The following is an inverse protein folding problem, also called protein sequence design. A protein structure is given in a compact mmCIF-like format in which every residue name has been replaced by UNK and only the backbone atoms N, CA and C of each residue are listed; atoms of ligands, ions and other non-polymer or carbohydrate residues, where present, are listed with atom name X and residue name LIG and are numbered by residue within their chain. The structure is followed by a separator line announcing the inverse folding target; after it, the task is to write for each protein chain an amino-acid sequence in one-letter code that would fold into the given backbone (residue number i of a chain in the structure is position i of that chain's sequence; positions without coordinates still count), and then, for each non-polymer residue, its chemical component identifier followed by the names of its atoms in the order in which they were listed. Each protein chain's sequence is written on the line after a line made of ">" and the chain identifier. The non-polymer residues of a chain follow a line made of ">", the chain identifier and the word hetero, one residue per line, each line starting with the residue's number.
data_IF_305417400364
#
_entry.id   IF_305417400364
#
_cell.length_a   1.000
_cell.length_b   1.000
_cell.length_c   1.000
_cell.angle_alpha   90.00
_cell.angle_beta   90.00
_cell.angle_gamma   90.00
#
_symmetry.space_group_name_H-M   'P 1'
#
loop_
_entity.id
_entity.type
_entity.pdbx_description
1 polymer ?
#
# COMPACT_ATOMS: atom_id res chain seq x y z
N UNK A 1 -3.11 -4.12 33.25
CA UNK A 1 -2.98 -4.82 32.11
C UNK A 1 -4.25 -5.89 31.48
N UNK A 2 -4.50 -5.92 30.57
CA UNK A 2 -5.26 -6.60 29.72
C UNK A 2 -5.32 -8.00 29.76
N UNK A 3 -5.92 -9.35 30.12
CA UNK A 3 -5.72 -10.61 29.90
C UNK A 3 -7.14 -11.44 29.56
N UNK A 4 -7.89 -10.77 29.29
CA UNK A 4 -9.19 -11.44 28.70
C UNK A 4 -9.73 -11.06 27.84
N UNK A 5 -9.94 -11.73 26.44
CA UNK A 5 -10.72 -11.45 24.96
C UNK A 5 -11.92 -10.83 25.17
N UNK A 6 -12.57 -10.72 26.49
CA UNK A 6 -13.96 -9.95 26.96
C UNK A 6 -14.14 -8.79 26.70
N UNK A 7 -12.52 -8.14 26.81
CA UNK A 7 -12.48 -6.60 26.91
C UNK A 7 -12.99 -6.13 25.64
N UNK A 8 -13.21 -5.14 25.76
CA UNK A 8 -14.16 -4.16 24.85
C UNK A 8 -12.56 -3.47 23.43
N UNK A 9 -11.63 -2.93 24.34
CA UNK A 9 -10.61 -2.43 23.62
C UNK A 9 -9.95 -3.96 22.51
N UNK A 10 -9.90 -5.15 23.19
CA UNK A 10 -9.57 -6.22 22.61
C UNK A 10 -10.45 -6.54 21.70
N UNK A 11 -11.74 -6.71 21.59
CA UNK A 11 -12.60 -6.96 20.49
C UNK A 11 -12.63 -5.96 19.39
N UNK A 12 -12.07 -4.91 19.70
CA UNK A 12 -12.05 -3.57 18.72
C UNK A 12 -10.79 -3.76 18.33
N UNK A 13 -9.67 -4.36 18.37
CA UNK A 13 -8.42 -5.01 17.43
C UNK A 13 -8.73 -6.11 17.16
N UNK A 14 -9.42 -6.85 17.53
CA UNK A 14 -9.50 -8.34 16.41
C UNK A 14 -10.25 -8.08 15.35
N UNK A 15 -11.38 -7.10 15.66
CA UNK A 15 -12.39 -6.24 14.14
C UNK A 15 -11.14 -6.30 13.33
N UNK A 16 -10.75 -5.01 13.93
CA UNK A 16 -9.63 -4.14 12.80
C UNK A 16 -8.92 -4.82 12.21
N UNK A 17 -8.36 -6.53 12.97
CA UNK A 17 -7.16 -7.08 12.49
C UNK A 17 -8.09 -8.33 11.54
N UNK A 18 -9.50 -8.34 11.06
CA UNK A 18 -10.25 -9.15 10.89
C UNK A 18 -10.92 -8.46 9.53
N UNK A 19 -11.29 -7.48 9.98
CA UNK A 19 -12.94 -7.03 9.13
C UNK A 19 -12.34 -5.56 8.23
N UNK A 20 -12.33 -5.59 7.10
CA UNK A 20 -11.94 -4.56 6.27
C UNK A 20 -13.17 -3.47 6.31
N UNK A 21 -14.21 -3.58 6.27
CA UNK A 21 -15.80 -3.13 6.88
C UNK A 21 -15.20 -2.57 7.65
N UNK A 22 -15.07 -2.99 8.78
CA UNK A 22 -15.10 -2.03 10.27
C UNK A 22 -13.53 -1.17 10.24
N UNK A 23 -12.49 -1.22 9.54
CA UNK A 23 -11.57 -0.38 9.31
C UNK A 23 -11.52 0.49 8.40
N UNK A 24 -12.65 0.26 7.36
CA UNK A 24 -13.16 1.99 6.77
C UNK A 24 -14.26 2.60 7.60
N UNK A 25 -15.06 2.23 8.25
CA UNK A 25 -16.13 2.66 9.26
C UNK A 25 -15.19 3.34 10.46
N UNK A 26 -14.37 2.70 10.97
CA UNK A 26 -13.39 3.28 11.88
C UNK A 26 -12.63 4.50 11.70
N UNK A 27 -11.72 4.03 10.71
CA UNK A 27 -10.87 5.14 9.85
C UNK A 27 -9.63 4.52 10.53
N UNK A 28 -9.65 3.48 11.19
CA UNK A 28 -7.91 3.14 12.23
C UNK A 28 -8.27 1.45 11.58
N UNK A 29 -6.84 1.44 11.93
CA UNK A 29 -5.98 0.25 11.89
C UNK A 29 -4.51 -0.32 12.79
N UNK A 30 -4.22 -1.48 12.87
CA UNK A 30 -3.39 -1.98 13.43
C UNK A 30 -2.57 -2.04 12.62
N UNK A 31 -1.10 -1.59 13.10
CA UNK A 31 -0.13 -1.22 13.09
C UNK A 31 1.22 -2.89 14.39
N UNK A 32 1.67 -3.34 13.54
CA UNK A 32 2.58 -4.64 14.35
C UNK A 32 3.56 -4.37 14.05
N UNK A 33 4.75 -4.38 15.27
CA UNK A 33 6.25 -4.41 15.09
C UNK A 33 6.30 -3.02 15.55
N UNK A 34 7.78 -3.08 16.12
CA UNK A 34 8.49 -1.85 17.02
C UNK A 34 8.37 -0.65 15.84
N UNK A 35 8.76 -1.34 14.94
CA UNK A 35 9.17 0.06 13.13
C UNK A 35 8.25 0.72 12.90
N UNK A 36 6.85 -0.19 13.13
CA UNK A 36 5.50 -0.20 12.09
C UNK A 36 5.13 1.20 13.21
N UNK A 37 5.32 0.94 14.45
CA UNK A 37 4.70 1.55 15.79
C UNK A 37 5.24 3.14 15.25
N UNK A 38 6.68 3.19 15.62
CA UNK A 38 7.50 3.93 15.45
C UNK A 38 7.02 5.13 13.84
N UNK A 39 7.05 4.60 13.14
CA UNK A 39 7.02 5.16 11.80
C UNK A 39 5.30 5.77 11.52
N UNK A 40 4.47 4.99 12.49
CA UNK A 40 2.85 5.38 13.19
C UNK A 40 3.17 7.15 13.57
N UNK A 41 4.03 7.09 14.66
CA UNK A 41 4.01 8.02 15.81
C UNK A 41 4.45 9.28 15.05
N UNK A 42 6.02 9.09 14.39
CA UNK A 42 6.86 9.94 13.66
C UNK A 42 5.37 10.87 12.74
N UNK A 43 4.83 10.24 11.88
CA UNK A 43 3.93 10.74 10.71
C UNK A 43 2.55 10.94 11.35
N UNK A 44 2.42 10.92 12.47
CA UNK A 44 1.26 11.79 13.85
C UNK A 44 -0.10 10.84 13.58
N UNK A 45 -0.29 9.73 13.07
CA UNK A 45 -0.53 8.83 13.05
C UNK A 45 -1.11 7.41 14.58
N UNK A 46 -0.59 7.49 15.31
CA UNK A 46 -0.67 6.82 15.97
C UNK A 46 -1.48 7.48 17.34
N UNK A 47 -2.37 5.91 17.60
CA UNK A 47 -3.53 6.68 18.98
C UNK A 47 -3.17 6.22 20.12
N UNK A 48 -2.86 5.05 19.54
CA UNK A 48 -2.27 4.10 20.97
C UNK A 48 -1.18 2.89 20.68
N UNK A 49 -0.60 2.59 22.13
CA UNK A 49 0.37 1.33 21.74
C UNK A 49 -0.21 0.31 22.71
N UNK A 50 -0.15 -1.11 22.74
CA UNK A 50 -0.47 -2.22 23.11
C UNK A 50 0.96 -3.03 22.93
N UNK A 51 1.60 -3.23 24.12
CA UNK A 51 2.81 -4.62 24.28
C UNK A 51 2.38 -5.48 25.46
N UNK A 52 3.34 -6.55 25.11
CA UNK A 52 3.04 -7.67 26.33
C UNK A 52 4.44 -7.44 27.27
N UNK A 53 4.05 -8.07 28.50
CA UNK A 53 4.66 -7.22 30.13
C UNK A 53 5.99 -7.53 29.15
N UNK A 54 6.24 -9.00 28.77
CA UNK A 54 7.99 -9.07 28.35
C UNK A 54 8.55 -7.95 27.32
N UNK A 55 8.07 -7.55 26.36
CA UNK A 55 8.59 -7.04 25.53
C UNK A 55 8.82 -5.38 25.82
N UNK A 56 8.11 -4.69 27.38
CA UNK A 56 8.04 -3.74 27.48
C UNK A 56 9.19 -3.34 28.34
N UNK A 57 10.16 -4.40 28.54
CA UNK A 57 11.22 -4.05 29.29
C UNK A 57 12.66 -4.43 28.23
N UNK A 58 12.29 -5.05 26.59
CA UNK A 58 13.48 -5.88 25.82
C UNK A 58 13.60 -4.55 24.66
N UNK A 59 12.38 -3.75 24.28
CA UNK A 59 11.96 -3.15 23.23
C UNK A 59 13.32 -1.90 23.29
N UNK A 60 13.39 -1.51 21.89
CA UNK A 60 14.58 -0.23 21.76
C UNK A 60 14.18 0.70 22.42
N UNK A 61 15.26 1.86 22.67
CA UNK A 61 14.87 2.86 23.24
C UNK A 61 14.02 4.21 22.68
N UNK A 62 13.76 3.44 21.48
CA UNK A 62 12.67 4.26 21.06
C UNK A 62 11.18 3.50 20.81
N UNK A 63 10.96 2.91 21.25
CA UNK A 63 9.38 2.04 21.99
C UNK A 63 9.18 2.79 23.23
N UNK A 64 10.66 2.89 23.97
CA UNK A 64 10.66 3.01 26.12
C UNK A 64 9.84 4.97 25.49
N UNK A 65 10.65 6.10 24.57
CA UNK A 65 10.27 7.33 24.86
C UNK A 65 8.79 7.38 24.11
N UNK A 66 8.41 6.53 23.37
CA UNK A 66 6.59 6.38 22.90
C UNK A 66 5.93 6.09 23.95
N UNK A 67 6.28 5.67 24.69
CA UNK A 67 5.52 4.91 26.12
C UNK A 67 4.99 6.02 26.99
N UNK A 68 6.14 6.99 27.00
CA UNK A 68 6.43 8.13 27.68
C UNK A 68 5.01 9.01 26.78
N UNK A 69 5.23 9.51 25.64
CA UNK A 69 4.60 10.26 24.72
C UNK A 69 2.92 9.78 24.89
N UNK A 70 2.34 8.43 23.97
CA UNK A 70 1.25 8.02 24.09
C UNK A 70 0.76 7.29 24.86
N UNK A 71 -0.35 7.31 25.04
CA UNK A 71 -1.24 6.16 25.99
C UNK A 71 -1.08 4.78 25.38
N UNK A 72 -0.69 3.77 26.46
CA UNK A 72 -0.70 2.40 26.34
C UNK A 72 -1.50 1.52 27.35
N UNK A 73 -1.37 0.63 27.03
CA UNK A 73 -1.75 -0.84 27.70
C UNK A 73 -0.97 -1.75 27.37
N UNK A 74 -0.88 -2.69 28.61
CA UNK A 74 -0.18 -4.07 28.84
C UNK A 74 -0.81 -5.02 28.42
N UNK A 75 -0.83 -6.10 27.61
CA UNK A 75 -1.24 -7.01 27.24
C UNK A 75 -0.72 -8.65 27.48
N UNK A 76 -1.56 -9.29 28.10
CA UNK A 76 -1.51 -10.65 28.15
C UNK A 76 -0.10 -11.21 26.80
N UNK A 77 0.74 -12.38 27.15
CA UNK A 77 1.36 -12.86 25.80
C UNK A 77 -0.04 -13.97 25.93
N UNK A 78 -1.17 -14.62 26.12
CA UNK A 78 -1.98 -15.28 25.69
C UNK A 78 -2.97 -14.50 24.85
N UNK A 79 -3.26 -13.32 25.21
CA UNK A 79 -4.39 -12.38 24.45
C UNK A 79 -3.72 -11.68 23.19
N UNK A 80 -2.54 -11.35 23.56
CA UNK A 80 -1.95 -10.51 22.36
C UNK A 80 -1.59 -11.78 21.09
N UNK A 81 -1.40 -12.67 21.35
CA UNK A 81 -1.32 -13.60 20.26
C UNK A 81 -2.58 -13.69 19.53
N UNK A 82 -3.93 -13.27 20.12
CA UNK A 82 -5.38 -13.80 19.44
C UNK A 82 -5.37 -11.93 19.22
N UNK A 83 -4.83 -10.54 18.81
CA UNK A 83 -4.62 -9.91 18.33
C UNK A 83 -3.24 -9.72 17.35
N UNK A 84 -2.66 -10.63 16.98
CA UNK A 84 -1.60 -10.69 16.21
C UNK A 84 -1.92 -11.63 14.91
N UNK A 85 -1.41 -11.42 13.30
CA UNK A 85 -1.45 -12.02 13.11
C UNK A 85 0.11 -12.75 12.30
N UNK A 86 1.00 -12.75 13.38
CA UNK A 86 2.36 -13.26 12.93
C UNK A 86 2.26 -14.42 13.82
N UNK A 87 3.03 -15.39 13.29
CA UNK A 87 3.83 -16.54 13.86
C UNK A 87 4.93 -16.55 15.47
N UNK A 88 5.63 -15.24 15.29
CA UNK A 88 6.34 -14.94 16.01
C UNK A 88 6.15 -13.40 16.04
N UNK A 89 4.94 -12.70 17.17
CA UNK A 89 4.99 -11.70 17.14
C UNK A 89 5.86 -10.57 18.60
N UNK A 90 6.16 -9.72 17.85
CA UNK A 90 6.74 -8.50 18.85
C UNK A 90 6.63 -8.05 20.30
N UNK A 91 5.15 -8.53 20.10
CA UNK A 91 5.01 -8.11 21.23
C UNK A 91 4.45 -6.51 21.52
N UNK A 92 4.54 -5.65 20.26
CA UNK A 92 3.81 -4.41 20.13
C UNK A 92 3.15 -4.24 18.52
N UNK A 93 1.96 -3.49 19.36
CA UNK A 93 0.91 -3.04 18.43
C UNK A 93 0.38 -1.55 18.98
N UNK A 94 0.51 -0.78 17.35
CA UNK A 94 -0.45 0.41 17.70
C UNK A 94 -1.60 0.28 16.86
N UNK A 95 -2.58 1.13 17.21
CA UNK A 95 -3.83 1.85 16.71
C UNK A 95 -3.47 3.01 16.22
N UNK A 96 -4.14 2.67 15.12
CA UNK A 96 -3.54 3.96 13.71
C UNK A 96 -4.16 4.19 13.24
N UNK A 97 -4.40 5.60 13.35
CA UNK A 97 -5.63 6.54 11.90
C UNK A 97 -5.00 6.19 10.98
N UNK A 98 -5.94 5.92 10.11
CA UNK A 98 -5.69 5.78 8.65
C UNK A 98 -5.33 7.26 7.47
N UNK A 99 -4.23 7.28 6.94
CA UNK A 99 -4.13 8.84 6.50
C UNK A 99 -5.05 8.45 5.07
N UNK A 100 -5.44 9.75 4.68
CA UNK A 100 -6.27 10.39 4.30
C UNK A 100 -6.02 10.98 3.09
N UNK A 101 -6.39 11.10 1.34
CA UNK A 101 -5.71 11.91 0.83
C UNK A 101 -7.33 12.02 -0.21
N UNK A 102 -6.89 13.47 -0.90
CA UNK A 102 -8.13 13.85 -1.88
C UNK A 102 -7.54 13.76 -3.48
N UNK A 103 -8.47 12.58 -4.10
CA UNK A 103 -8.51 13.10 -5.49
C UNK A 103 -7.71 14.42 -6.12
N UNK A 104 -8.24 15.51 -5.49
CA UNK A 104 -7.90 17.01 -5.46
C UNK A 104 -6.54 17.18 -5.38
N UNK A 105 -5.76 16.34 -4.40
CA UNK A 105 -4.55 17.27 -3.92
C UNK A 105 -3.57 15.98 -4.64
N UNK A 106 -4.09 14.49 -4.90
CA UNK A 106 -3.31 13.90 -5.79
C UNK A 106 -2.75 14.51 -7.20
N UNK A 107 -4.15 14.93 -8.24
CA UNK A 107 -3.81 14.93 -9.19
C UNK A 107 -3.36 16.67 -9.21
N UNK A 108 -3.61 17.41 -8.46
CA UNK A 108 -2.71 18.85 -8.46
C UNK A 108 -1.10 18.84 -7.88
N UNK A 109 -0.53 17.53 -7.66
CA UNK A 109 0.55 17.59 -7.07
C UNK A 109 1.81 18.21 -8.81
N UNK A 110 2.68 18.24 -8.01
CA UNK A 110 3.67 18.61 -9.25
C UNK A 110 4.02 17.89 -9.93
N UNK A 111 3.97 16.18 -9.37
CA UNK A 111 4.36 14.67 -9.70
C UNK A 111 3.81 14.25 -10.51
N UNK A 112 3.30 14.05 -11.39
CA UNK A 112 2.30 13.05 -12.46
C UNK A 112 2.58 12.24 -12.77
N UNK A 113 3.21 11.28 -12.03
CA UNK A 113 3.41 9.82 -11.98
C UNK A 113 2.81 8.56 -11.20
N UNK A 114 1.63 8.71 -12.06
CA UNK A 114 0.79 7.36 -11.23
C UNK A 114 1.49 5.73 -11.52
N UNK A 115 0.66 5.27 -10.28
CA UNK A 115 0.38 3.95 -10.56
C UNK A 115 -1.22 3.58 -10.23
N UNK A 116 -1.84 2.76 -11.41
CA UNK A 116 -3.26 2.37 -11.75
C UNK A 116 -3.54 0.59 -11.53
N UNK A 117 -4.03 0.63 -10.12
CA UNK A 117 -4.27 -1.11 -10.27
C UNK A 117 -5.81 -1.32 -10.33
N UNK A 118 -5.95 -2.51 -11.55
CA UNK A 118 -6.76 -2.71 -11.90
C UNK A 118 -7.04 -4.30 -11.17
N UNK A 119 -7.80 -4.05 -10.23
CA UNK A 119 -8.59 -5.28 -9.27
C UNK A 119 -7.20 -6.30 -9.03
N UNK A 120 -6.33 -5.84 -8.55
CA UNK A 120 -4.79 -6.66 -7.84
C UNK A 120 -6.02 -7.10 -6.64
N UNK A 121 -5.10 -8.50 -6.54
CA UNK A 121 -5.99 -9.09 -5.10
C UNK A 121 -5.17 -9.60 -4.09
N UNK A 122 -3.85 -10.25 -4.28
CA UNK A 122 -2.35 -10.27 -3.47
C UNK A 122 -2.04 -9.21 -2.66
N UNK A 123 -2.10 -9.59 -1.43
CA UNK A 123 -1.79 -8.94 -0.49
C UNK A 123 -0.08 -8.88 -0.38
N UNK A 124 0.19 -9.33 -0.55
CA UNK A 124 1.98 -9.03 -0.92
C UNK A 124 2.38 -8.55 -1.83
N UNK A 125 1.18 -8.36 -2.95
CA UNK A 125 1.99 -7.91 -4.63
C UNK A 125 1.20 -6.40 -3.93
N UNK A 126 0.70 -6.18 -3.66
CA UNK A 126 -0.15 -4.61 -2.95
C UNK A 126 0.94 -4.21 -2.10
N UNK A 127 1.47 -4.64 -0.94
CA UNK A 127 2.35 -4.13 0.03
C UNK A 127 3.60 -3.82 -0.52
N UNK A 128 4.16 -4.91 -1.72
CA UNK A 128 5.98 -4.41 -2.51
C UNK A 128 5.41 -3.30 -3.47
N UNK A 129 4.06 -3.44 -3.69
CA UNK A 129 4.13 -2.27 -5.36
C UNK A 129 4.07 -0.86 -4.39
N UNK A 130 3.04 -0.49 -3.00
CA UNK A 130 3.29 0.61 -2.17
C UNK A 130 4.47 0.96 -1.94
N UNK A 131 5.58 0.31 -1.31
CA UNK A 131 6.77 0.39 -1.08
C UNK A 131 7.83 0.88 -2.28
N UNK A 132 7.56 0.01 -3.24
CA UNK A 132 8.69 0.10 -4.21
C UNK A 132 7.93 1.28 -4.99
N UNK A 133 6.57 2.18 -5.08
CA UNK A 133 6.01 2.96 -5.60
C UNK A 133 6.51 4.63 -5.12
N UNK A 134 6.83 4.69 -3.79
CA UNK A 134 6.87 5.36 -2.67
C UNK A 134 8.68 5.07 -2.92
N UNK A 135 9.39 4.69 -2.89
CA UNK A 135 11.34 4.69 -2.83
C UNK A 135 11.14 4.96 -4.62
N UNK A 136 10.44 4.72 -5.72
CA UNK A 136 10.81 5.44 -7.04
C UNK A 136 10.05 6.40 -7.06
N UNK A 137 9.68 7.26 -6.31
CA UNK A 137 8.88 8.93 -6.27
C UNK A 137 7.58 8.68 -7.04
N UNK A 138 6.50 7.55 -6.99
CA UNK A 138 5.67 7.92 -7.71
C UNK A 138 4.86 9.20 -6.73
N UNK A 139 3.77 9.60 -7.93
CA UNK A 139 2.65 10.54 -7.16
C UNK A 139 1.80 10.21 -5.97
N UNK A 140 0.96 8.87 -6.62
CA UNK A 140 0.12 8.11 -5.97
C UNK A 140 -0.46 6.86 -6.82
N UNK A 141 -0.35 5.95 -5.27
CA UNK A 141 -1.02 4.66 -6.06
C UNK A 141 -2.86 4.75 -6.03
N UNK A 142 -3.55 4.79 -7.75
CA UNK A 142 -4.89 4.95 -7.57
C UNK A 142 -5.29 3.20 -7.69
N UNK A 143 -6.71 2.89 -6.45
CA UNK A 143 -6.63 1.57 -7.32
C UNK A 143 -8.41 1.12 -7.63
N UNK A 144 -8.47 0.37 -8.10
CA UNK A 144 -10.16 -0.30 -8.43
C UNK A 144 -10.90 -0.58 -7.06
N UNK A 145 -12.11 -0.45 -6.50
CA UNK A 145 -12.68 -0.82 -5.74
C UNK A 145 -12.30 -2.33 -5.16
N UNK A 146 -12.07 -3.22 -6.83
CA UNK A 146 -11.89 -4.34 -5.97
C UNK A 146 -10.33 -5.00 -5.56
N UNK A 147 -9.44 -4.06 -5.94
CA UNK A 147 -8.21 -4.39 -4.99
C UNK A 147 -8.38 -4.57 -3.91
N UNK A 148 -7.54 -5.32 -3.51
CA UNK A 148 -7.17 -5.67 -1.84
C UNK A 148 -6.91 -4.58 -0.88
N UNK A 149 -7.76 -5.06 0.22
CA UNK A 149 -7.76 -3.83 1.33
C UNK A 149 -5.81 -3.36 1.88
N UNK A 150 -5.82 -2.12 1.24
CA UNK A 150 -4.58 -1.94 1.59
C UNK A 150 -4.13 -1.81 3.19
N UNK A 151 -5.23 -1.74 4.16
CA UNK A 151 -5.27 -1.89 5.42
C UNK A 151 -4.85 -2.90 5.95
N UNK A 152 -5.21 -4.57 4.90
CA UNK A 152 -5.03 -5.60 5.55
C UNK A 152 -3.43 -6.04 6.28
N UNK A 153 -3.29 -6.39 7.44
CA UNK A 153 -2.26 -6.45 8.36
C UNK A 153 -1.26 -6.82 7.06
N UNK A 154 -1.35 -8.38 6.13
CA UNK A 154 0.09 -8.44 5.57
C UNK A 154 0.10 -7.43 4.68
N UNK A 155 -0.58 -6.42 3.79
CA UNK A 155 -0.50 -5.55 3.02
C UNK A 155 0.13 -4.09 4.14
N UNK A 156 -0.25 -4.17 5.10
CA UNK A 156 0.64 -2.89 6.47
C UNK A 156 2.00 -3.11 6.23
N UNK A 157 2.29 -4.69 6.51
CA UNK A 157 3.35 -5.03 6.89
C UNK A 157 4.49 -5.05 5.88
N UNK A 158 3.93 -5.71 4.77
CA UNK A 158 5.09 -5.52 3.42
C UNK A 158 5.08 -4.26 2.92
N UNK A 159 4.72 -3.11 3.38
CA UNK A 159 4.41 -1.70 2.94
C UNK A 159 6.11 -1.08 3.67
N UNK A 160 6.47 -1.74 4.73
CA UNK A 160 8.01 -1.58 5.81
C UNK A 160 7.10 0.36 6.08
N UNK A 161 6.18 0.63 6.09
CA UNK A 161 6.07 2.34 6.34
C UNK A 161 5.99 3.33 5.30
N UNK A 162 5.89 2.58 4.09
CA UNK A 162 5.40 3.69 2.69
C UNK A 162 3.91 3.87 3.02
N UNK A 163 3.14 3.04 3.72
CA UNK A 163 1.56 3.00 3.85
C UNK A 163 1.32 4.54 4.50
N UNK A 164 2.69 5.21 5.23
CA UNK A 164 2.04 6.98 5.86
C UNK A 164 2.86 7.72 4.88
N UNK A 165 3.26 7.55 4.34
CA UNK A 165 4.04 8.49 2.75
C UNK A 165 4.11 8.21 1.64
N UNK A 166 3.47 6.93 0.97
CA UNK A 166 2.47 6.89 -0.05
C UNK A 166 1.14 7.36 -0.57
N UNK A 167 0.95 8.70 -1.17
CA UNK A 167 -0.49 9.09 -1.66
C UNK A 167 -1.08 7.84 -2.63
N UNK A 168 -2.27 7.23 -2.09
CA UNK A 168 -3.22 6.63 -2.53
C UNK A 168 -4.70 7.27 -2.42
N UNK A 169 -5.45 6.30 -3.67
CA UNK A 169 -7.29 6.56 -3.81
C UNK A 169 -7.71 5.12 -4.04
N UNK A 170 -9.16 4.85 -3.28
CA UNK A 170 -9.45 3.82 -4.21
C UNK A 170 -10.79 4.99 -4.50
N UNK A 171 -10.51 4.21 -6.00
CA UNK A 171 -11.05 4.78 -7.17
C UNK A 171 -12.61 4.08 -7.79
N UNK A 172 -13.99 4.67 -7.92
CA UNK A 172 -15.20 3.88 -8.30
C UNK A 172 -14.94 3.59 -9.79
N UNK A 173 -14.64 4.13 -10.27
CA UNK A 173 -14.56 3.72 -11.97
C UNK A 173 -13.00 4.17 -12.27
N UNK A 174 -12.34 3.31 -12.26
CA UNK A 174 -10.89 3.38 -13.08
C UNK A 174 -10.56 3.55 -14.78
N UNK A 175 -11.36 2.75 -14.92
CA UNK A 175 -11.19 3.55 -16.61
C UNK A 175 -11.92 4.70 -16.72
N UNK A 176 -12.71 5.40 -16.24
CA UNK A 176 -13.03 6.66 -16.45
C UNK A 176 -12.10 7.51 -15.99
N UNK A 177 -11.36 7.61 -14.76
CA UNK A 177 -10.16 8.38 -14.65
C UNK A 177 -8.93 8.06 -15.13
N UNK A 178 -8.32 7.01 -16.18
CA UNK A 178 -7.50 6.59 -16.96
C UNK A 178 -8.23 7.96 -17.90
N UNK A 179 -9.24 7.77 -18.97
CA UNK A 179 -9.51 8.58 -19.93
C UNK A 179 -9.44 10.14 -19.38
N UNK A 180 -9.87 10.13 -18.30
CA UNK A 180 -9.46 11.41 -17.73
C UNK A 180 -8.00 12.73 -17.64
N UNK A 181 -6.99 11.39 -17.36
CA UNK A 181 -6.01 11.37 -17.07
C UNK A 181 -5.21 11.59 -18.64
N UNK A 182 -5.53 11.03 -19.81
CA UNK A 182 -5.17 11.36 -21.07
C UNK A 182 -5.63 12.71 -22.00
N UNK A 183 -6.94 12.89 -21.30
CA UNK A 183 -7.90 14.12 -21.58
C UNK A 183 -6.36 15.35 -20.89
N UNK A 184 -6.04 14.96 -19.65
CA UNK A 184 -4.86 15.99 -19.07
C UNK A 184 -3.81 16.33 -19.71
N UNK A 185 -3.31 15.02 -20.94
CA UNK A 185 -2.07 14.93 -21.72
C UNK A 185 -1.30 14.09 -20.76
N UNK A 186 -1.84 13.22 -19.50
CA UNK A 186 -1.11 12.37 -19.05
C UNK A 186 -1.31 10.82 -19.96
N UNK A 187 -0.51 10.20 -20.57
CA UNK A 187 -0.18 9.69 -21.29
C UNK A 187 -0.53 7.92 -20.45
N UNK A 188 -1.43 7.12 -20.31
CA UNK A 188 -1.68 6.01 -19.83
C UNK A 188 -1.52 4.47 -20.25
N UNK A 189 -0.40 4.00 -20.15
CA UNK A 189 0.35 2.80 -20.35
C UNK A 189 -0.11 1.27 -19.66
N UNK A 190 -0.78 0.26 -20.39
CA UNK A 190 -0.64 -0.74 -19.55
C UNK A 190 -0.08 -2.06 -20.19
N UNK A 191 0.21 -2.72 -19.21
CA UNK A 191 1.21 -3.97 -19.64
C UNK A 191 0.70 -5.22 -20.26
N UNK A 192 0.71 -5.40 -21.58
CA UNK A 192 0.39 -6.41 -22.32
C UNK A 192 1.00 -7.46 -23.19
N UNK A 193 0.91 -8.39 -23.66
CA UNK A 193 1.84 -9.13 -24.56
C UNK A 193 2.17 -9.10 -26.42
N UNK A 194 0.38 -8.33 -26.58
CA UNK A 194 0.14 -8.29 -28.01
C UNK A 194 0.45 -6.70 -27.83
N UNK A 195 0.35 -6.33 -29.28
CA UNK A 195 0.53 -5.46 -29.58
C UNK A 195 1.30 -4.34 -29.31
N UNK A 196 2.09 -4.71 -28.69
CA UNK A 196 2.92 -3.75 -27.61
C UNK A 196 4.18 -2.90 -27.46
N UNK A 197 4.63 -1.81 -27.64
CA UNK A 197 6.09 -1.46 -27.56
C UNK A 197 6.70 -2.00 -26.02
N UNK A 198 8.07 -2.21 -26.13
CA UNK A 198 8.87 -2.01 -25.14
C UNK A 198 9.08 -1.07 -23.89
N UNK A 199 8.71 -1.34 -22.83
CA UNK A 199 8.38 -1.03 -21.56
C UNK A 199 9.20 0.62 -21.39
N UNK A 200 10.71 0.55 -22.01
CA UNK A 200 11.87 1.39 -22.35
C UNK A 200 11.34 2.95 -23.46
N UNK A 201 10.90 2.19 -24.40
CA UNK A 201 10.96 3.50 -25.45
C UNK A 201 9.53 4.33 -25.50
N UNK A 202 8.72 4.23 -24.35
CA UNK A 202 8.07 5.50 -24.14
C UNK A 202 8.54 6.55 -23.66
N UNK A 203 8.34 7.96 -23.83
CA UNK A 203 8.62 8.89 -23.14
C UNK A 203 7.71 9.11 -21.81
N UNK A 204 8.44 8.86 -20.55
CA UNK A 204 7.56 8.98 -19.35
C UNK A 204 8.14 10.70 -18.54
N UNK A 205 8.77 11.15 -19.26
CA UNK A 205 9.36 12.70 -18.67
C UNK A 205 7.99 13.26 -17.85
N UNK A 206 6.97 13.57 -19.19
CA UNK A 206 6.35 14.65 -19.53
C UNK A 206 4.84 14.64 -17.84
N UNK A 207 5.07 13.22 -17.59
CA UNK A 207 3.40 13.00 -16.60
C UNK A 207 3.05 11.18 -17.48
N UNK A 208 2.93 10.70 -16.65
CA UNK A 208 2.57 8.98 -17.17
C UNK A 208 2.04 8.45 -15.99
N UNK A 209 0.91 7.32 -16.31
CA UNK A 209 0.01 6.23 -15.52
C UNK A 209 0.41 5.11 -16.45
N UNK A 210 0.70 4.27 -14.90
CA UNK A 210 0.94 2.59 -15.33
C UNK A 210 -0.08 2.10 -14.69
N UNK A 211 -0.84 1.48 -15.67
CA UNK A 211 -1.53 0.14 -15.17
C UNK A 211 -0.64 -0.85 -15.12
N UNK A 212 -1.31 -1.73 -13.72
CA UNK A 212 -1.18 -2.96 -13.63
C UNK A 212 -2.60 -3.88 -13.29
N UNK A 213 -2.71 -4.82 -14.03
CA UNK A 213 -3.64 -5.81 -13.56
C UNK A 213 -3.81 -6.73 -12.32
N UNK A 214 -4.41 -7.38 -12.85
CA UNK A 214 -5.13 -8.67 -12.04
C UNK A 214 -4.47 -9.60 -12.46
N UNK A 215 -3.61 -11.02 -11.27
CA UNK A 215 -2.79 -11.13 -11.34
C UNK A 215 -3.05 -12.51 -12.47
N UNK A 216 -4.11 -13.12 -12.28
CA UNK A 216 -4.83 -14.33 -13.56
C UNK A 216 -5.49 -13.50 -14.49
N UNK A 217 -6.02 -12.58 -14.45
CA UNK A 217 -7.07 -11.86 -15.23
C UNK A 217 -6.43 -11.04 -16.49
N UNK A 218 -5.51 -10.43 -15.82
CA UNK A 218 -4.84 -9.18 -16.47
C UNK A 218 -5.16 -7.90 -16.31
N UNK A 219 -5.66 -6.84 -16.96
CA UNK A 219 -6.41 -5.73 -16.98
C UNK A 219 -7.65 -5.85 -17.96
N UNK A 220 -9.14 -5.37 -17.02
CA UNK A 220 -9.89 -5.44 -17.65
C UNK A 220 -10.12 -4.91 -19.40
N UNK A 221 -11.29 -5.13 -19.66
CA UNK A 221 -11.80 -4.91 -20.89
C UNK A 221 -12.03 -3.39 -21.06
N UNK A 222 -12.67 -2.81 -20.14
CA UNK A 222 -12.78 -1.51 -19.67
C UNK A 222 -11.52 -0.55 -19.45
N UNK A 223 -10.30 -1.24 -19.10
CA UNK A 223 -9.13 -0.65 -18.93
C UNK A 223 -8.05 -0.46 -20.11
N UNK A 224 -8.57 -2.12 -20.57
CA UNK A 224 -7.86 -2.25 -22.34
C UNK A 224 -8.13 -0.93 -23.08
N UNK A 225 -9.56 -0.52 -23.38
CA UNK A 225 -10.08 0.91 -23.87
C UNK A 225 -9.61 1.96 -23.58
N UNK A 226 -9.36 2.11 -22.22
CA UNK A 226 -8.99 3.37 -21.73
C UNK A 226 -7.78 3.62 -21.46
N UNK A 227 -6.78 3.10 -21.92
CA UNK A 227 -5.02 2.80 -21.62
C UNK A 227 -4.83 4.09 -22.94
N UNK A 228 -3.81 4.45 -22.91
CA UNK A 228 -3.03 5.08 -24.61
C UNK A 228 -2.51 4.03 -25.06
N UNK A 229 -1.40 3.72 -24.51
CA UNK A 229 -0.80 2.30 -25.18
C UNK A 229 -0.46 1.29 -24.67
N UNK A 230 -0.33 0.00 -24.88
CA UNK A 230 0.69 -1.12 -24.58
C UNK A 230 1.86 -1.26 -24.13
N UNK A 231 2.24 -2.03 -23.49
CA UNK A 231 3.79 -2.04 -22.95
C UNK A 231 4.07 -3.10 -22.50
N UNK A 232 5.21 -3.94 -23.11
CA UNK A 232 5.54 -5.22 -22.64
C UNK A 232 7.21 -4.86 -21.89
N UNK A 233 7.80 -5.85 -20.81
CA UNK A 233 8.43 -6.20 -20.31
C UNK A 233 9.02 -7.29 -21.12
N UNK A 234 10.35 -7.55 -22.21
CA UNK A 234 10.98 -8.33 -22.90
C UNK A 234 10.97 -9.56 -22.39
N UNK A 235 11.19 -11.03 -22.42
CA UNK A 235 11.02 -12.15 -21.69
C UNK A 235 12.16 -12.74 -23.27
N UNK A 236 13.66 -13.44 -22.28
CA UNK A 236 14.25 -14.40 -22.96
C UNK A 236 14.06 -15.93 -22.64
N UNK A 237 13.07 -15.88 -21.66
CA UNK A 237 13.04 -17.32 -21.58
C UNK A 237 11.23 -17.86 -21.67
N UNK A 238 11.12 -19.21 -21.40
CA UNK A 238 9.74 -19.40 -21.88
C UNK A 238 8.41 -19.06 -20.72
N UNK A 239 9.08 -17.84 -19.78
CA UNK A 239 7.77 -17.56 -19.53
C UNK A 239 6.88 -16.49 -19.40
N UNK A 240 5.92 -16.41 -19.95
CA UNK A 240 4.93 -15.45 -20.26
C UNK A 240 4.71 -14.40 -19.57
N UNK A 241 4.71 -14.27 -18.30
CA UNK A 241 4.93 -13.19 -17.20
C UNK A 241 5.78 -13.17 -15.92
N UNK A 242 5.90 -11.59 -15.57
CA UNK A 242 6.90 -11.23 -14.13
C UNK A 242 5.38 -11.84 -13.32
N UNK A 243 5.46 -11.53 -12.07
CA UNK A 243 4.74 -11.13 -10.68
C UNK A 243 4.71 -9.96 -10.96
N UNK A 244 3.33 -9.55 -10.56
CA UNK A 244 2.72 -8.03 -11.00
C UNK A 244 3.59 -7.19 -9.95
N UNK A 245 4.22 -7.53 -8.99
CA UNK A 245 4.88 -6.35 -8.25
C UNK A 245 6.26 -6.35 -8.95
N UNK A 246 6.93 -7.25 -9.72
CA UNK A 246 8.10 -6.87 -10.23
C UNK A 246 7.58 -6.49 -11.38
N UNK A 247 6.71 -6.85 -12.36
CA UNK A 247 6.01 -5.83 -13.59
C UNK A 247 6.22 -4.53 -12.83
N UNK A 248 5.32 -4.19 -12.25
CA UNK A 248 5.32 -2.72 -11.53
C UNK A 248 6.77 -1.91 -11.32
N UNK A 249 7.40 -2.51 -10.64
CA UNK A 249 8.84 -2.58 -10.25
C UNK A 249 9.65 -1.87 -11.40
N UNK A 250 9.76 -2.74 -12.50
CA UNK A 250 10.66 -2.51 -13.44
C UNK A 250 10.31 -1.55 -14.14
N UNK A 251 8.73 -0.93 -14.12
CA UNK A 251 8.58 -0.06 -15.18
C UNK A 251 8.17 1.55 -14.13
N UNK A 252 7.97 1.18 -12.78
CA UNK A 252 8.17 2.57 -12.28
C UNK A 252 9.59 3.04 -12.20
N UNK A 253 10.89 2.12 -11.94
CA UNK A 253 12.19 2.52 -11.80
C UNK A 253 12.51 3.21 -13.36
N UNK A 254 12.15 3.00 -14.32
CA UNK A 254 12.30 3.52 -15.48
C UNK A 254 12.00 4.38 -15.91
N UNK A 255 10.54 4.62 -15.19
CA UNK A 255 10.30 6.16 -15.14
C UNK A 255 10.87 7.30 -14.01
N UNK A 256 11.28 6.36 -13.59
CA UNK A 256 12.23 7.19 -12.33
C UNK A 256 13.22 7.63 -13.24
N UNK A 257 14.17 6.61 -14.05
CA UNK A 257 15.19 6.62 -14.41
C UNK A 257 15.28 7.61 -15.50
N UNK A 258 14.33 7.35 -16.34
CA UNK A 258 14.14 8.94 -17.42
C UNK A 258 14.05 10.30 -17.05
N UNK A 259 13.24 10.20 -15.83
CA UNK A 259 13.26 11.80 -14.99
C UNK A 259 14.40 12.56 -14.29
N UNK A 260 15.24 11.72 -14.10
CA UNK A 260 16.33 11.45 -13.46
C UNK A 260 17.56 12.34 -14.44
N UNK A 261 17.27 12.14 -15.85
CA UNK A 261 18.42 12.40 -16.71
C UNK A 261 17.83 13.40 -17.95
N UNK A 262 16.58 14.34 -17.16
CA UNK A 262 16.07 15.06 -17.80
C UNK A 262 16.86 16.55 -17.42
#
# INVERSE_FOLDING_TARGET
>A
MLSSNSNRQIKELIKLQNQAKYRKKSGMFVAEGAKLVAEAAHYGKLQKIYITESSQGREEERIQSLLEEFPYEVVSEEVFAEITDTVTPQGVLGLVQMPKYTMGEILNANNQQFLLLDDLRDPGNLGTIMRTAEGAGMAAVLMSKGTVDLFNPKVVRATMGAIFRMPYCYVEDLPALAEKLREQGIAVYGTAMEGSVVYDEPDYTTGAAMVIGNEANGMSDAMFAAITDRIRIPMEGSLESLNAAVSAAIVMYEMQRQRRHR
#
